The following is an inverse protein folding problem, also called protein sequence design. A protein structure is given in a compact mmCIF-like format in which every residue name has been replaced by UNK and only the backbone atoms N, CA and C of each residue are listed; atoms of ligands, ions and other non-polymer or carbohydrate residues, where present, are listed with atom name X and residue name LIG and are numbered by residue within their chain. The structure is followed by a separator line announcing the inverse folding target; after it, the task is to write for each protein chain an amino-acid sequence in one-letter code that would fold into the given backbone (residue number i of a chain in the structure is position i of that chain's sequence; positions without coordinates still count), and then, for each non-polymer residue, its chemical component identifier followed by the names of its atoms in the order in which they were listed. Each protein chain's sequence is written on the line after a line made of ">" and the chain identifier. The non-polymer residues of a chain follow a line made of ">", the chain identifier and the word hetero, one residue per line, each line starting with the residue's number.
data_IF_544943853044
#
_entry.id   IF_544943853044
#
_cell.length_a   1.000
_cell.length_b   1.000
_cell.length_c   1.000
_cell.angle_alpha   90.00
_cell.angle_beta   90.00
_cell.angle_gamma   90.00
#
_symmetry.space_group_name_H-M   'P 1'
#
loop_
_entity.id
_entity.type
_entity.pdbx_description
1 polymer ?
#
# COMPACT_ATOMS: atom_id res chain seq x y z
N UNK A 1 1.68 -14.38 -9.20
CA UNK A 1 2.30 -15.18 -9.89
C UNK A 1 2.22 -16.68 -10.31
N UNK A 2 2.85 -17.07 -8.98
CA UNK A 2 2.84 -18.45 -8.97
C UNK A 2 1.14 -19.51 -9.40
N UNK A 3 0.36 -18.93 -8.74
CA UNK A 3 -1.07 -19.93 -9.22
C UNK A 3 -1.31 -19.56 -10.58
N UNK A 4 -0.84 -18.36 -11.19
CA UNK A 4 -1.63 -18.47 -12.36
C UNK A 4 0.04 -18.79 -13.36
N UNK A 5 1.47 -19.24 -12.95
CA UNK A 5 1.78 -19.88 -13.65
C UNK A 5 1.50 -21.27 -13.62
N UNK A 6 1.17 -22.00 -12.39
CA UNK A 6 0.43 -23.24 -12.68
C UNK A 6 -0.93 -23.60 -13.13
N UNK A 7 -1.79 -22.42 -13.28
CA UNK A 7 -2.94 -22.04 -13.98
C UNK A 7 -2.66 -22.65 -15.43
N UNK A 8 -1.27 -22.23 -16.16
CA UNK A 8 -1.21 -22.10 -17.73
C UNK A 8 0.41 -22.76 -17.93
N UNK A 9 0.06 -24.03 -17.38
CA UNK A 9 1.00 -25.20 -17.72
C UNK A 9 2.05 -25.08 -17.62
N UNK A 10 2.47 -24.08 -16.59
CA UNK A 10 4.36 -24.75 -15.57
C UNK A 10 4.54 -26.06 -14.81
N UNK A 11 5.31 -27.26 -15.33
CA UNK A 11 5.93 -27.80 -14.83
C UNK A 11 5.66 -27.83 -13.14
N UNK A 12 7.09 -27.09 -12.82
CA UNK A 12 7.54 -27.26 -11.79
C UNK A 12 7.23 -25.46 -11.18
N UNK A 13 6.74 -25.23 -9.96
CA UNK A 13 7.01 -23.86 -9.60
C UNK A 13 7.63 -23.76 -8.08
N UNK A 14 8.33 -23.01 -8.01
CA UNK A 14 9.09 -22.61 -6.16
C UNK A 14 8.61 -21.28 -6.20
N UNK A 15 7.94 -20.73 -5.04
CA UNK A 15 7.98 -19.94 -4.59
C UNK A 15 8.77 -19.79 -3.39
N UNK A 16 10.50 -18.68 -3.34
CA UNK A 16 11.01 -18.24 -2.18
C UNK A 16 10.81 -17.49 -1.59
N UNK A 17 10.93 -17.23 -0.23
CA UNK A 17 10.95 -16.27 0.52
C UNK A 17 11.95 -16.34 1.67
N UNK A 18 12.66 -15.03 2.13
CA UNK A 18 13.90 -14.92 2.81
C UNK A 18 13.41 -14.67 4.40
N UNK A 19 12.36 -14.58 4.64
CA UNK A 19 11.57 -14.45 6.28
C UNK A 19 11.32 -16.00 6.25
N UNK A 20 10.79 -16.00 7.84
CA UNK A 20 10.20 -17.33 8.08
C UNK A 20 9.10 -17.61 8.02
N UNK A 21 8.44 -16.38 7.47
CA UNK A 21 7.30 -16.24 6.96
C UNK A 21 6.36 -15.98 5.63
N UNK A 22 5.74 -16.42 5.10
CA UNK A 22 5.26 -15.52 3.35
C UNK A 22 4.58 -14.22 3.51
N UNK A 23 4.63 -13.84 2.82
CA UNK A 23 3.56 -12.47 2.49
C UNK A 23 3.96 -10.95 2.67
N UNK A 24 5.29 -10.89 3.24
CA UNK A 24 5.91 -9.30 3.13
C UNK A 24 4.86 -8.27 3.83
N UNK A 25 4.84 -7.21 3.38
CA UNK A 25 3.77 -6.23 3.59
C UNK A 25 2.79 -6.03 3.17
N UNK A 26 2.18 -7.49 2.13
CA UNK A 26 1.01 -7.75 1.64
C UNK A 26 0.06 -8.45 3.03
N UNK A 27 0.86 -9.37 3.92
CA UNK A 27 -0.02 -9.60 4.86
C UNK A 27 -0.41 -9.00 5.77
N UNK A 28 0.60 -7.56 6.24
CA UNK A 28 0.06 -6.44 7.04
C UNK A 28 -0.65 -5.91 6.74
N UNK A 29 -0.81 -5.70 5.61
CA UNK A 29 -1.38 -4.45 4.91
C UNK A 29 -3.06 -4.41 5.78
N UNK A 30 -3.72 -3.36 5.61
CA UNK A 30 -5.31 -3.08 5.65
C UNK A 30 -6.40 -3.98 5.26
N UNK A 31 -5.83 -5.01 4.29
CA UNK A 31 -6.91 -5.76 3.52
C UNK A 31 -7.75 -4.62 2.70
N UNK A 32 -7.44 -3.69 2.14
CA UNK A 32 -8.51 -2.56 1.32
C UNK A 32 -8.16 -3.01 0.04
N UNK A 33 -8.60 -3.10 -1.69
CA UNK A 33 -8.45 -3.38 -2.85
C UNK A 33 -9.69 -2.26 -3.31
N UNK A 34 -9.17 -1.20 -4.40
CA UNK A 34 -9.27 -0.79 -5.51
C UNK A 34 -10.70 -1.53 -6.55
N UNK A 35 -11.86 -1.48 -6.42
CA UNK A 35 -12.50 -2.13 -7.23
C UNK A 35 -14.30 -1.10 -7.84
N UNK A 36 -13.21 -0.89 -9.37
CA UNK A 36 -14.17 0.00 -9.99
C UNK A 36 -15.49 -0.53 -10.38
N UNK A 37 -16.70 -0.01 -10.24
CA UNK A 37 -18.28 -0.72 -10.37
C UNK A 37 -18.69 -1.75 -9.76
N UNK A 38 -18.16 -2.24 -8.36
CA UNK A 38 -19.04 -3.38 -7.61
C UNK A 38 -20.24 -2.59 -7.31
N UNK A 39 -20.82 -4.54 -6.88
CA UNK A 39 -22.00 -3.84 -6.75
C UNK A 39 -22.37 -2.90 -5.34
N UNK A 40 -21.62 -2.81 -4.21
CA UNK A 40 -22.00 -2.07 -3.31
C UNK A 40 -21.55 -0.61 -3.73
N UNK A 41 -20.87 -0.35 -4.53
CA UNK A 41 -20.94 1.17 -5.59
C UNK A 41 -22.59 1.48 -6.19
N UNK A 42 -23.08 0.04 -6.88
CA UNK A 42 -24.68 0.36 -7.57
C UNK A 42 -25.96 0.15 -6.81
N UNK A 43 -25.45 -0.24 -5.58
CA UNK A 43 -26.49 -0.33 -4.24
C UNK A 43 -26.39 1.57 -3.68
N UNK A 44 -25.28 1.77 -3.69
CA UNK A 44 -25.55 3.53 -3.17
C UNK A 44 -25.05 4.28 -4.58
N UNK A 45 -25.99 4.22 -5.35
CA UNK A 45 -25.81 5.15 -6.41
C UNK A 45 -24.67 5.94 -6.71
N UNK A 46 -23.33 4.90 -6.93
CA UNK A 46 -22.16 5.60 -6.73
C UNK A 46 -21.55 5.10 -8.47
N UNK A 47 -21.61 6.14 -8.84
CA UNK A 47 -21.16 5.75 -10.62
C UNK A 47 -19.17 5.74 -10.49
N UNK A 48 -18.68 4.95 -10.97
CA UNK A 48 -17.53 4.50 -11.28
C UNK A 48 -17.36 3.36 -12.32
N UNK A 49 -15.71 3.50 -12.78
CA UNK A 49 -15.33 2.87 -14.30
C UNK A 49 -13.55 2.41 -13.92
N UNK A 50 -13.57 1.57 -14.89
CA UNK A 50 -12.04 1.27 -15.26
C UNK A 50 -11.32 2.21 -15.32
N UNK A 51 -11.61 3.61 -16.46
CA UNK A 51 -11.66 4.77 -16.66
C UNK A 51 -11.08 5.95 -16.17
N UNK A 52 -12.46 5.95 -14.45
CA UNK A 52 -12.37 6.51 -13.78
C UNK A 52 -11.10 6.65 -12.71
N UNK A 53 -10.73 5.34 -12.48
CA UNK A 53 -9.92 4.75 -11.55
C UNK A 53 -8.69 5.17 -12.47
N UNK A 54 -8.19 4.81 -13.32
CA UNK A 54 -7.45 4.99 -14.58
C UNK A 54 -6.91 6.89 -13.88
N UNK A 55 -7.78 7.43 -14.54
CA UNK A 55 -7.79 8.54 -14.63
C UNK A 55 -7.81 9.22 -12.95
N UNK A 56 -7.67 8.67 -11.90
CA UNK A 56 -7.42 9.08 -10.50
C UNK A 56 -5.83 8.58 -10.58
N UNK A 57 -5.58 7.59 -10.81
CA UNK A 57 -3.97 7.17 -10.78
C UNK A 57 -3.31 8.17 -11.61
N UNK A 58 -3.40 8.36 -12.76
CA UNK A 58 -2.43 9.57 -13.17
C UNK A 58 -2.79 10.76 -12.82
N UNK A 59 -3.89 11.15 -12.78
CA UNK A 59 -3.47 12.30 -11.83
C UNK A 59 -2.88 12.58 -10.61
N UNK A 60 -2.86 12.12 -9.81
CA UNK A 60 -2.29 12.09 -8.48
C UNK A 60 -1.00 11.29 -9.41
N UNK A 61 -0.53 10.47 -9.84
CA UNK A 61 0.69 9.93 -10.53
C UNK A 61 1.61 11.27 -11.08
N UNK A 62 1.18 12.62 -11.48
CA UNK A 62 1.78 13.52 -11.23
C UNK A 62 2.41 13.61 -13.08
N UNK A 63 2.14 13.06 -14.03
CA UNK A 63 2.55 12.42 -15.61
C UNK A 63 3.74 11.52 -15.33
N UNK A 64 3.81 11.09 -13.89
CA UNK A 64 5.49 9.83 -13.79
C UNK A 64 4.55 8.80 -14.38
N UNK A 65 3.45 8.33 -14.70
CA UNK A 65 3.20 6.86 -14.84
C UNK A 65 3.45 6.68 -16.21
N UNK A 66 3.42 5.17 -16.42
CA UNK A 66 3.20 4.83 -17.49
C UNK A 66 1.73 4.76 -18.00
N UNK A 67 1.36 4.99 -18.44
CA UNK A 67 -0.62 5.25 -18.88
C UNK A 67 -0.73 3.71 -19.22
N UNK A 68 -0.13 3.13 -20.30
CA UNK A 68 -0.65 1.84 -20.94
C UNK A 68 -0.46 0.65 -19.38
N UNK A 69 0.50 0.55 -18.60
CA UNK A 69 0.42 0.05 -17.05
C UNK A 69 -0.71 0.36 -16.44
N UNK A 70 -1.31 1.71 -16.48
CA UNK A 70 -1.79 1.72 -14.99
C UNK A 70 -3.33 1.62 -15.52
N UNK A 71 -3.41 2.09 -17.06
CA UNK A 71 -4.94 0.81 -17.92
C UNK A 71 -5.14 -0.22 -17.69
N UNK A 72 -3.85 -0.75 -17.97
CA UNK A 72 -4.08 -2.35 -18.19
C UNK A 72 -4.45 -3.18 -16.64
N UNK A 73 -4.06 -2.29 -15.56
CA UNK A 73 -4.18 -2.30 -13.87
C UNK A 73 -5.56 -2.18 -13.84
N UNK A 74 -5.96 -0.90 -14.24
CA UNK A 74 -7.82 -0.35 -13.65
C UNK A 74 -8.53 -1.31 -14.67
N UNK A 75 -8.50 -1.70 -15.93
CA UNK A 75 -8.85 -2.89 -16.97
C UNK A 75 -9.17 -4.15 -16.11
N UNK A 76 -8.41 -4.72 -15.72
CA UNK A 76 -8.51 -5.96 -14.95
C UNK A 76 -8.45 -5.70 -13.17
N UNK A 77 -8.88 -4.59 -12.82
CA UNK A 77 -9.48 -4.53 -11.58
C UNK A 77 -10.50 -5.53 -10.62
N UNK A 78 -11.75 -5.06 -11.73
CA UNK A 78 -12.41 -5.81 -11.25
C UNK A 78 -12.66 -7.61 -11.22
N UNK A 79 -12.27 -7.94 -12.57
CA UNK A 79 -11.95 -9.52 -12.96
C UNK A 79 -10.90 -9.81 -12.21
N UNK A 80 -9.76 -9.53 -11.28
CA UNK A 80 -8.93 -9.79 -10.72
C UNK A 80 -9.57 -9.64 -9.25
N UNK A 81 -10.25 -8.74 -8.53
CA UNK A 81 -11.07 -8.75 -7.39
C UNK A 81 -11.73 -10.39 -7.84
N UNK A 82 -12.83 -10.13 -8.55
CA UNK A 82 -13.48 -11.84 -8.70
C UNK A 82 -13.03 -12.83 -8.79
N UNK A 83 -11.44 -12.88 -9.39
CA UNK A 83 -10.69 -14.16 -8.90
C UNK A 83 -10.67 -14.63 -7.83
N UNK A 84 -10.20 -13.37 -6.95
CA UNK A 84 -10.10 -13.62 -5.50
C UNK A 84 -11.08 -14.06 -4.64
N UNK A 85 -12.43 -13.57 -4.88
CA UNK A 85 -13.60 -14.14 -4.48
C UNK A 85 -13.86 -15.72 -4.64
N UNK A 86 -14.06 -15.98 -6.41
CA UNK A 86 -14.94 -16.95 -6.57
C UNK A 86 -13.52 -18.08 -6.89
N UNK A 87 -12.29 -18.38 -7.02
CA UNK A 87 -11.43 -18.87 -6.60
C UNK A 87 -9.95 -19.22 -5.45
N UNK A 88 -10.15 -18.27 -4.98
CA UNK A 88 -9.30 -18.30 -3.74
C UNK A 88 -10.39 -18.51 -2.69
N UNK A 89 -11.64 -17.95 -2.26
CA UNK A 89 -12.56 -17.89 -1.19
C UNK A 89 -12.21 -17.00 -0.85
N UNK A 90 -11.46 -15.36 -0.88
CA UNK A 90 -11.44 -14.16 0.07
C UNK A 90 -12.75 -13.34 0.06
N UNK A 91 -13.18 -13.73 1.16
CA UNK A 91 -14.35 -12.75 1.97
C UNK A 91 -14.16 -11.42 2.56
N UNK A 92 -15.41 -10.52 1.56
CA UNK A 92 -15.34 -9.48 1.38
C UNK A 92 -16.27 -9.05 2.36
N UNK A 93 -16.79 -7.38 2.60
CA UNK A 93 -17.89 -6.79 3.18
C UNK A 93 -18.64 -6.47 1.58
N UNK A 94 -19.42 -6.52 2.30
CA UNK A 94 -20.61 -6.27 0.85
C UNK A 94 -21.67 -5.37 1.30
N UNK A 95 -21.56 -4.93 2.00
CA UNK A 95 -22.57 -3.71 2.87
C UNK A 95 -21.77 -1.94 2.80
N UNK A 96 -20.57 -2.17 2.84
CA UNK A 96 -19.78 -0.93 3.13
C UNK A 96 -18.98 -0.62 1.76
N UNK A 97 -18.50 0.16 1.52
CA UNK A 97 -17.73 1.06 1.04
C UNK A 97 -16.83 1.89 1.23
N UNK A 98 -15.10 1.84 1.04
CA UNK A 98 -14.77 3.49 2.13
C UNK A 98 -13.94 3.92 0.53
N UNK A 99 -13.10 5.60 0.96
CA UNK A 99 -12.49 6.31 0.23
C UNK A 99 -11.78 6.67 1.23
N UNK A 100 -10.33 7.22 0.46
CA UNK A 100 -9.52 7.86 0.67
C UNK A 100 -9.17 8.59 -0.21
N UNK A 101 -7.79 9.47 0.19
CA UNK A 101 -7.84 11.11 -0.84
C UNK A 101 -7.00 10.65 -2.20
N UNK A 102 -7.28 11.30 -2.55
CA UNK A 102 -6.46 11.13 -4.33
C UNK A 102 -8.17 10.19 -5.01
N UNK A 103 -8.92 9.56 -4.07
CA UNK A 103 -9.80 9.33 -5.11
C UNK A 103 -11.29 9.93 -5.52
N UNK A 104 -11.96 9.83 -6.87
CA UNK A 104 -12.82 10.84 -7.09
C UNK A 104 -14.18 9.72 -6.27
N UNK A 105 -14.13 8.91 -6.15
CA UNK A 105 -15.38 7.87 -5.34
C UNK A 105 -15.14 7.22 -4.84
N UNK A 106 -16.04 7.08 -3.47
CA UNK A 106 -15.90 5.69 -2.82
C UNK A 106 -15.56 3.95 -3.88
N UNK A 107 -14.96 3.66 -3.64
CA UNK A 107 -14.55 2.23 -4.29
C UNK A 107 -14.01 1.37 -3.57
N UNK A 108 -13.71 1.20 -2.56
CA UNK A 108 -12.56 0.35 -1.48
C UNK A 108 -13.62 -0.87 -1.23
N UNK A 109 -13.46 -2.13 -1.66
CA UNK A 109 -13.81 -3.29 -0.58
C UNK A 109 -12.45 -3.10 0.59
N UNK A 110 -13.33 -4.02 1.46
CA UNK A 110 -12.78 -4.71 2.39
C UNK A 110 -12.68 -5.84 2.53
N UNK A 111 -11.82 -6.65 3.19
CA UNK A 111 -11.42 -7.96 3.49
C UNK A 111 -12.08 -8.59 4.70
N UNK A 112 -12.88 -8.95 4.95
CA UNK A 112 -13.90 -9.25 6.23
C UNK A 112 -13.26 -9.33 7.41
N UNK A 113 -11.86 -9.48 7.40
CA UNK A 113 -10.84 -9.69 8.92
C UNK A 113 -10.47 -8.55 8.56
N UNK A 114 -10.37 -7.39 7.94
CA UNK A 114 -9.29 -6.01 7.82
C UNK A 114 -8.24 -6.17 7.80
N UNK A 115 -7.70 -7.36 7.24
CA UNK A 115 -6.26 -7.06 7.01
C UNK A 115 -5.99 -7.88 5.18
N UNK A 116 -4.87 -7.63 4.91
CA UNK A 116 -4.18 -8.42 3.52
C UNK A 116 -3.87 -9.77 3.93
N UNK A 117 -3.86 -10.52 5.11
CA UNK A 117 -3.69 -11.75 5.37
C UNK A 117 -4.76 -12.64 4.94
N UNK A 118 -6.24 -12.20 4.77
CA UNK A 118 -7.44 -13.00 3.99
C UNK A 118 -6.64 -13.31 2.34
N UNK A 119 -6.28 -12.05 2.07
CA UNK A 119 -5.64 -12.86 0.34
C UNK A 119 -4.31 -13.80 0.59
N UNK A 120 -3.80 -12.96 1.48
CA UNK A 120 -2.55 -13.93 0.95
C UNK A 120 -2.33 -15.54 1.45
N UNK A 121 -3.23 -15.81 2.95
CA UNK A 121 -3.50 -16.98 3.09
C UNK A 121 -4.25 -17.93 2.79
N UNK A 122 -5.26 -17.13 1.32
CA UNK A 122 -5.98 -17.84 0.30
C UNK A 122 -5.15 -18.14 -0.74
N UNK A 123 -4.43 -17.24 -1.26
CA UNK A 123 -3.26 -17.43 -2.25
C UNK A 123 -2.57 -18.63 -1.97
N UNK A 124 -2.10 -18.63 -0.72
CA UNK A 124 -0.91 -19.91 0.13
C UNK A 124 -2.02 -21.03 -0.31
N UNK A 125 -2.70 -21.16 0.28
CA UNK A 125 -3.68 -22.72 0.66
C UNK A 125 -3.96 -22.86 -1.23
N UNK A 126 -4.17 -22.02 -2.19
CA UNK A 126 -4.07 -22.44 -3.24
C UNK A 126 -2.95 -22.78 -4.02
N UNK A 127 -2.20 -22.39 -3.94
CA UNK A 127 -0.72 -22.13 -4.88
C UNK A 127 -0.04 -24.00 -3.72
N UNK A 128 -0.57 -24.15 -2.52
CA UNK A 128 0.01 -25.29 -1.91
C UNK A 128 -0.76 -26.54 -2.64
N UNK A 129 -1.85 -26.54 -2.45
CA UNK A 129 -3.15 -27.19 -3.24
C UNK A 129 -2.80 -27.43 -4.75
N UNK A 130 -2.40 -26.81 -5.57
CA UNK A 130 -1.69 -27.06 -6.39
C UNK A 130 -0.12 -27.42 -6.83
N UNK A 131 0.12 -27.63 -6.11
CA UNK A 131 1.49 -28.73 -6.24
C UNK A 131 2.48 -27.39 -6.22
N UNK A 132 2.69 -26.23 -5.75
CA UNK A 132 3.82 -25.36 -5.83
C UNK A 132 4.76 -25.42 -4.47
N UNK A 133 6.17 -25.41 -4.84
CA UNK A 133 6.53 -25.64 -3.83
C UNK A 133 7.09 -24.52 -2.94
N UNK A 134 6.88 -24.13 -1.77
CA UNK A 134 7.01 -23.21 -1.12
C UNK A 134 8.40 -23.33 0.40
N UNK A 135 9.36 -22.38 0.29
CA UNK A 135 10.27 -22.38 0.91
C UNK A 135 10.87 -20.92 1.22
N UNK A 136 10.42 -21.37 3.01
CA UNK A 136 11.12 -19.47 3.59
C UNK A 136 12.34 -20.28 4.08
N UNK A 137 12.96 -19.04 4.68
CA UNK A 137 14.27 -19.05 5.29
C UNK A 137 14.91 -19.34 3.71
N UNK A 138 14.65 -18.88 2.98
CA UNK A 138 15.56 -18.97 1.80
C UNK A 138 15.83 -17.77 0.95
N UNK A 139 16.70 -17.43 0.90
CA UNK A 139 17.51 -15.52 0.61
C UNK A 139 17.77 -15.89 -0.69
N UNK A 140 17.60 -15.00 -1.42
CA UNK A 140 18.39 -14.87 -3.17
C UNK A 140 19.80 -14.04 -3.07
N UNK A 141 20.94 -14.67 -3.19
CA UNK A 141 21.76 -14.01 -3.42
C UNK A 141 22.74 -13.43 -4.51
N UNK A 142 22.29 -14.28 -5.30
CA UNK A 142 22.74 -13.72 -6.62
C UNK A 142 21.74 -14.52 -7.61
N UNK A 143 21.42 -13.30 -8.89
CA UNK A 143 20.71 -13.71 -10.00
C UNK A 143 21.34 -14.20 -11.23
N UNK A 144 21.50 -15.46 -11.51
CA UNK A 144 22.18 -15.96 -12.54
C UNK A 144 21.51 -15.63 -13.98
N UNK A 145 22.60 -14.74 -14.27
CA UNK A 145 22.58 -14.02 -15.82
C UNK A 145 23.66 -14.73 -16.62
N UNK A 146 23.65 -15.68 -17.65
CA UNK A 146 24.71 -16.52 -18.63
C UNK A 146 25.28 -14.79 -19.85
N UNK A 147 26.06 -14.93 -20.39
CA UNK A 147 26.48 -14.63 -21.26
C UNK A 147 25.84 -14.17 -22.24
N UNK A 148 24.54 -15.15 -22.54
CA UNK A 148 23.74 -14.94 -23.36
C UNK A 148 22.73 -13.73 -23.31
N UNK A 149 22.79 -13.28 -21.97
CA UNK A 149 22.16 -12.50 -21.31
C UNK A 149 20.82 -12.99 -20.67
N UNK A 150 20.53 -14.24 -20.94
CA UNK A 150 19.73 -15.00 -19.79
C UNK A 150 19.24 -15.33 -18.81
N UNK A 151 18.48 -14.67 -17.67
CA UNK A 151 18.36 -15.38 -16.36
C UNK A 151 18.35 -16.70 -16.29
N UNK A 152 19.04 -17.81 -15.83
CA UNK A 152 18.83 -19.46 -15.80
C UNK A 152 18.82 -19.87 -14.73
N UNK A 153 18.59 -19.08 -13.69
CA UNK A 153 18.29 -19.58 -12.09
C UNK A 153 19.08 -18.87 -11.07
N UNK A 154 19.08 -18.90 -9.96
CA UNK A 154 19.57 -18.49 -8.66
C UNK A 154 20.39 -19.37 -8.23
N UNK A 155 21.23 -18.52 -7.18
CA UNK A 155 22.21 -18.82 -5.75
C UNK A 155 21.60 -18.37 -5.04
N UNK A 156 21.10 -19.26 -4.21
CA UNK A 156 20.62 -19.34 -2.44
C UNK A 156 21.45 -19.42 -1.39
N UNK A 157 20.91 -18.88 0.09
CA UNK A 157 21.10 -18.98 1.56
C UNK A 157 19.72 -20.13 2.14
N UNK A 158 19.76 -21.31 1.64
CA UNK A 158 18.93 -22.33 2.40
C UNK A 158 18.84 -22.33 3.84
N UNK A 159 17.73 -22.49 4.54
CA UNK A 159 18.05 -21.84 6.00
C UNK A 159 18.56 -20.77 6.97
N UNK A 160 18.28 -19.59 5.88
CA UNK A 160 19.00 -18.33 5.96
C UNK A 160 17.95 -17.70 7.44
N UNK A 161 18.92 -17.31 8.00
CA UNK A 161 18.62 -16.49 9.36
C UNK A 161 18.87 -15.34 9.30
N UNK A 162 17.51 -14.12 8.69
CA UNK A 162 17.44 -12.79 8.87
C UNK A 162 18.10 -12.24 10.35
N UNK A 163 18.57 -11.13 10.59
CA UNK A 163 18.87 -10.49 9.19
C UNK A 163 20.96 -10.99 9.30
N UNK A 164 20.99 -11.91 9.37
CA UNK A 164 22.59 -12.64 9.59
C UNK A 164 22.80 -13.05 7.97
N UNK A 165 24.02 -11.70 7.98
CA UNK A 165 24.37 -12.33 6.31
C UNK A 165 24.98 -13.55 6.52
N UNK A 166 25.22 -14.08 5.18
CA UNK A 166 25.98 -15.51 5.20
C UNK A 166 25.57 -16.86 6.12
N UNK A 167 24.24 -16.67 6.73
CA UNK A 167 23.82 -17.97 7.26
C UNK A 167 23.13 -18.23 6.36
N UNK A 168 22.68 -19.50 6.46
CA UNK A 168 22.29 -20.85 5.62
C UNK A 168 23.23 -21.77 4.75
N UNK A 169 22.69 -22.73 4.37
CA UNK A 169 23.25 -23.20 2.78
C UNK A 169 23.51 -23.17 1.50
N UNK A 170 24.47 -22.88 0.85
CA UNK A 170 24.37 -22.74 -0.19
C UNK A 170 24.05 -23.45 -1.17
N UNK A 171 22.92 -23.34 -2.41
CA UNK A 171 22.34 -23.80 -3.34
C UNK A 171 22.33 -23.55 -4.51
N UNK A 172 21.96 -24.16 -5.58
CA UNK A 172 21.54 -23.57 -6.83
C UNK A 172 20.56 -23.63 -7.20
N UNK A 173 20.10 -22.96 -7.82
CA UNK A 173 18.18 -23.72 -8.20
C UNK A 173 18.12 -23.03 -9.67
N UNK A 174 18.00 -24.25 -10.79
CA UNK A 174 17.71 -24.02 -11.70
C UNK A 174 16.44 -23.06 -12.19
N UNK A 175 16.48 -22.43 -12.99
CA UNK A 175 14.80 -21.96 -13.54
C UNK A 175 14.96 -22.01 -15.32
N UNK A 176 14.25 -23.22 -15.71
CA UNK A 176 14.18 -23.92 -16.70
C UNK A 176 13.55 -22.81 -18.08
N UNK A 177 12.41 -22.13 -17.39
CA UNK A 177 12.02 -20.84 -17.78
C UNK A 177 11.57 -19.99 -17.51
N UNK A 178 12.08 -19.31 -16.39
CA UNK A 178 11.98 -17.87 -15.57
C UNK A 178 12.65 -17.78 -14.32
N UNK A 179 12.89 -16.66 -14.06
CA UNK A 179 12.23 -16.30 -12.78
C UNK A 179 11.42 -15.12 -12.08
N UNK A 180 10.36 -14.88 -11.61
CA UNK A 180 9.81 -14.04 -11.14
C UNK A 180 10.03 -13.45 -10.03
N UNK A 181 10.02 -11.85 -10.46
CA UNK A 181 10.48 -11.24 -9.05
C UNK A 181 9.37 -10.29 -8.55
N UNK A 182 9.18 -10.60 -7.17
CA UNK A 182 8.23 -10.10 -6.42
C UNK A 182 8.67 -9.73 -5.07
N UNK A 183 9.73 -9.00 -4.85
CA UNK A 183 10.64 -8.54 -3.25
C UNK A 183 10.24 -8.00 -2.73
N UNK A 184 9.43 -6.60 -3.59
CA UNK A 184 8.84 -5.28 -2.85
C UNK A 184 9.64 -4.14 -2.91
N UNK A 185 9.02 -3.69 -2.14
CA UNK A 185 9.96 -2.43 -1.65
C UNK A 185 11.27 -2.58 -0.59
N UNK A 186 11.68 -1.36 -0.27
CA UNK A 186 13.41 -0.89 0.48
C UNK A 186 12.99 0.23 1.81
N UNK A 187 11.71 -0.05 1.90
CA UNK A 187 11.25 0.80 2.74
C UNK A 187 11.87 0.84 4.48
N UNK A 188 12.06 -0.09 4.84
CA UNK A 188 12.68 -0.92 6.24
C UNK A 188 14.49 -0.31 5.82
N UNK A 189 14.75 -0.23 4.45
CA UNK A 189 16.41 -0.37 4.45
C UNK A 189 16.88 1.23 4.94
N UNK A 190 16.68 1.62 5.92
CA UNK A 190 17.55 2.68 5.87
C UNK A 190 18.28 3.69 5.41
N UNK A 191 19.12 2.50 5.09
CA UNK A 191 21.03 3.27 4.39
C UNK A 191 20.11 3.57 2.91
N UNK A 192 19.47 2.47 2.14
CA UNK A 192 19.19 2.35 0.71
C UNK A 192 18.13 3.80 0.73
N UNK A 193 17.28 3.97 1.52
CA UNK A 193 16.14 5.20 1.38
C UNK A 193 16.80 5.95 1.57
N UNK A 194 17.78 6.48 2.75
CA UNK A 194 18.36 7.56 2.50
C UNK A 194 19.17 8.09 1.34
N UNK A 195 19.85 7.40 0.93
CA UNK A 195 20.43 7.08 -0.25
C UNK A 195 19.80 8.38 -1.72
N UNK A 196 18.19 7.59 -1.20
CA UNK A 196 17.47 8.12 -2.55
C UNK A 196 16.94 9.48 -1.68
N UNK A 197 16.38 9.69 -0.63
CA UNK A 197 15.75 10.22 0.01
C UNK A 197 16.48 11.22 0.74
N UNK A 198 17.55 11.83 1.06
CA UNK A 198 18.26 12.24 2.50
C UNK A 198 17.57 12.56 3.59
N UNK A 199 15.78 13.03 3.64
CA UNK A 199 15.10 13.32 4.59
C UNK A 199 15.11 12.03 5.25
N UNK A 200 14.73 11.11 4.24
CA UNK A 200 14.15 9.45 5.17
C UNK A 200 15.42 9.06 6.16
N UNK A 201 15.91 9.53 6.96
CA UNK A 201 17.30 9.01 8.13
C UNK A 201 16.34 7.94 8.84
N UNK A 202 17.13 7.40 9.98
CA UNK A 202 16.54 7.00 11.15
C UNK A 202 15.56 7.36 11.89
N UNK A 203 15.15 8.86 11.47
CA UNK A 203 14.48 9.72 12.71
C UNK A 203 13.09 8.67 12.21
N UNK A 204 12.82 8.75 10.89
CA UNK A 204 11.49 8.31 10.28
C UNK A 204 11.47 6.75 10.43
N UNK A 205 10.54 6.62 10.87
CA UNK A 205 9.96 5.15 11.52
C UNK A 205 9.08 4.58 9.60
N UNK A 206 9.27 2.99 10.17
CA UNK A 206 8.51 2.91 8.65
C UNK A 206 7.43 2.05 8.94
N UNK A 207 6.47 1.54 8.11
CA UNK A 207 5.05 0.68 7.88
C UNK A 207 5.09 -1.22 7.26
N UNK A 208 6.61 -0.63 7.15
CA UNK A 208 7.60 -2.36 6.48
C UNK A 208 7.71 -2.97 7.43
N UNK A 209 7.72 -4.41 7.21
CA UNK A 209 8.09 -5.60 7.38
C UNK A 209 9.40 -5.01 7.53
N UNK A 210 10.17 -5.82 8.39
CA UNK A 210 12.22 -5.72 8.41
C UNK A 210 12.32 -6.30 7.31
N UNK A 211 11.76 -6.89 6.83
CA UNK A 211 12.12 -7.79 5.31
C UNK A 211 12.34 -6.95 3.70
N UNK A 212 11.64 -6.01 4.10
CA UNK A 212 11.71 -5.13 2.92
C UNK A 212 13.04 -3.97 2.63
N UNK A 213 14.20 -4.65 2.13
CA UNK A 213 15.56 -4.29 2.26
C UNK A 213 15.91 -4.26 1.08
N UNK A 214 16.50 -4.08 0.74
CA UNK A 214 17.57 -3.76 -0.34
C UNK A 214 17.79 -4.83 -1.47
N UNK A 215 18.38 -5.58 -1.11
CA UNK A 215 19.60 -6.82 -1.38
C UNK A 215 19.15 -7.39 -3.08
N UNK A 216 17.72 -7.37 -3.16
CA UNK A 216 17.88 -7.85 -4.53
C UNK A 216 17.98 -6.47 -5.54
N UNK A 217 17.10 -5.20 -4.70
CA UNK A 217 17.81 -4.30 -5.72
C UNK A 217 18.99 -3.31 -5.92
N UNK A 218 20.00 -3.95 -5.34
CA UNK A 218 21.72 -4.00 -5.74
C UNK A 218 21.84 -5.34 -6.71
N UNK A 219 21.39 -6.38 -6.30
CA UNK A 219 21.39 -7.97 -7.25
C UNK A 219 20.91 -7.46 -8.64
N UNK A 220 19.78 -6.74 -8.42
CA UNK A 220 19.07 -6.28 -10.25
C UNK A 220 19.87 -4.94 -11.00
N UNK A 221 20.15 -3.93 -9.86
CA UNK A 221 21.00 -3.58 -10.47
C UNK A 221 22.74 -4.22 -10.88
N UNK A 222 23.01 -4.91 -10.05
CA UNK A 222 24.30 -5.62 -10.70
C UNK A 222 23.91 -6.66 -12.12
N UNK A 223 23.08 -7.15 -12.10
CA UNK A 223 22.75 -7.87 -13.54
C UNK A 223 22.29 -7.25 -14.67
N UNK A 224 22.04 -5.71 -14.71
CA UNK A 224 22.18 -4.87 -15.74
C UNK A 224 20.03 -4.75 -15.95
N UNK A 225 19.58 -4.25 -15.16
CA UNK A 225 18.01 -4.23 -14.80
C UNK A 225 17.93 -2.69 -15.13
N UNK A 226 16.66 -2.00 -15.37
CA UNK A 226 16.76 -0.61 -15.62
C UNK A 226 15.93 -0.74 -14.39
N UNK A 227 16.01 0.65 -13.45
CA UNK A 227 15.26 0.72 -12.63
C UNK A 227 15.08 2.19 -12.62
N UNK A 228 13.81 2.55 -12.18
CA UNK A 228 12.96 3.88 -12.40
C UNK A 228 12.63 4.63 -10.91
N UNK A 229 12.54 5.87 -11.07
CA UNK A 229 11.50 6.46 -10.21
C UNK A 229 11.94 5.71 -8.59
N UNK A 230 13.34 5.21 -8.11
CA UNK A 230 13.69 4.91 -7.05
C UNK A 230 13.13 6.07 -5.55
N UNK A 231 13.57 7.17 -6.00
CA UNK A 231 13.67 8.37 -4.88
C UNK A 231 12.18 9.02 -5.05
N UNK A 232 11.32 8.29 -5.21
CA UNK A 232 9.78 8.47 -5.30
C UNK A 232 9.48 7.44 -4.29
N UNK A 233 9.25 7.97 -2.78
CA UNK A 233 9.26 7.13 -1.43
C UNK A 233 8.11 7.69 -1.07
N UNK A 234 6.74 7.24 -0.98
CA UNK A 234 5.63 7.30 -0.05
C UNK A 234 5.43 7.68 1.33
N UNK A 235 5.35 8.33 2.47
CA UNK A 235 5.00 8.02 3.38
C UNK A 235 3.74 8.33 4.15
N UNK A 236 3.02 7.42 4.65
CA UNK A 236 1.81 7.24 5.12
C UNK A 236 1.52 8.40 6.30
N UNK A 237 0.75 9.11 5.44
CA UNK A 237 0.51 10.63 6.71
C UNK A 237 -0.37 10.21 7.91
N UNK A 238 -0.78 9.59 8.08
CA UNK A 238 -1.88 8.60 9.16
C UNK A 238 -1.35 7.98 9.98
N UNK A 239 0.07 7.71 10.09
CA UNK A 239 0.54 6.81 11.41
C UNK A 239 0.46 7.77 12.61
N UNK A 240 0.93 7.11 13.71
CA UNK A 240 0.62 7.39 14.93
C UNK A 240 2.44 7.28 15.37
N UNK A 241 3.03 7.73 16.11
CA UNK A 241 4.36 7.98 16.97
C UNK A 241 4.63 6.82 17.93
N UNK A 242 2.95 6.07 18.59
CA UNK A 242 2.25 5.27 19.14
C UNK A 242 2.34 3.93 19.70
N UNK A 243 2.56 3.57 18.19
CA UNK A 243 2.99 2.35 17.57
C UNK A 243 3.93 2.54 16.55
N UNK A 244 4.39 0.98 16.94
CA UNK A 244 5.74 0.56 15.89
C UNK A 244 4.99 0.02 14.59
N UNK A 245 5.83 -0.27 13.38
CA UNK A 245 5.30 -0.54 12.50
C UNK A 245 4.22 -0.28 12.10
N UNK A 246 3.35 -0.72 10.88
CA UNK A 246 1.81 -0.59 10.51
C UNK A 246 1.00 0.10 11.37
N UNK A 247 1.06 -0.65 12.07
CA UNK A 247 -0.16 -0.14 13.22
C UNK A 247 -1.52 -0.01 12.84
N UNK A 248 -2.51 0.11 13.89
CA UNK A 248 -3.93 0.36 14.02
C UNK A 248 -4.24 1.67 13.71
N UNK A 249 -3.68 2.69 14.32
CA UNK A 249 -4.14 3.90 14.41
C UNK A 249 -4.57 4.58 13.26
N UNK A 250 -3.75 4.56 12.27
CA UNK A 250 -3.93 4.56 10.87
C UNK A 250 -5.81 4.80 10.50
N UNK A 251 -6.11 3.34 10.62
CA UNK A 251 -7.40 3.52 10.20
C UNK A 251 -8.20 4.37 10.47
N UNK A 252 -7.99 4.33 11.69
CA UNK A 252 -9.16 5.70 12.45
C UNK A 252 -8.53 7.13 11.71
N UNK A 253 -7.51 7.41 11.59
CA UNK A 253 -7.30 8.80 11.28
C UNK A 253 -7.48 8.90 9.83
N UNK A 254 -6.93 8.08 8.74
CA UNK A 254 -7.39 7.61 7.10
C UNK A 254 -8.88 7.73 7.65
N UNK A 255 -9.77 7.01 8.20
CA UNK A 255 -11.33 6.56 7.89
C UNK A 255 -12.07 7.50 8.50
N UNK A 256 -12.19 7.68 10.07
CA UNK A 256 -13.38 8.33 10.69
C UNK A 256 -12.43 10.01 11.04
N UNK A 257 -11.33 10.13 10.75
CA UNK A 257 -11.23 11.55 10.82
C UNK A 257 -10.69 12.08 9.28
N UNK A 258 -10.62 11.62 8.78
CA UNK A 258 -10.30 12.12 7.08
C UNK A 258 -11.20 12.49 6.74
N UNK A 259 -12.39 11.17 6.68
CA UNK A 259 -13.24 11.60 5.43
C UNK A 259 -14.49 11.97 6.17
N UNK A 260 -15.03 12.17 7.35
CA UNK A 260 -16.03 12.50 8.18
C UNK A 260 -15.49 13.38 9.90
N UNK A 261 -14.57 13.85 9.96
CA UNK A 261 -13.47 14.67 10.99
C UNK A 261 -12.38 15.64 10.80
N UNK A 262 -11.43 16.13 10.85
CA UNK A 262 -10.50 17.02 10.88
C UNK A 262 -9.08 16.28 11.16
N UNK A 263 -8.03 16.95 10.50
CA UNK A 263 -6.68 17.12 11.04
C UNK A 263 -6.30 18.63 11.85
N UNK A 264 -5.90 18.76 12.90
CA UNK A 264 -5.75 19.50 13.50
C UNK A 264 -4.61 19.86 13.85
N UNK A 265 -4.07 21.20 13.82
CA UNK A 265 -3.09 21.67 14.14
C UNK A 265 -2.45 21.82 15.51
N UNK A 266 -2.60 21.37 16.89
CA UNK A 266 -2.62 21.76 18.58
C UNK A 266 -1.98 23.14 18.53
N UNK A 267 -0.84 23.47 18.45
CA UNK A 267 -0.24 25.03 18.33
C UNK A 267 -1.56 26.00 18.06
N UNK A 268 -2.16 25.92 16.81
CA UNK A 268 -3.26 26.74 16.19
C UNK A 268 -4.74 26.30 16.56
N UNK A 269 -5.03 25.22 16.77
CA UNK A 269 -6.14 24.86 17.07
C UNK A 269 -6.79 24.65 15.54
N UNK A 270 -6.08 24.92 14.65
CA UNK A 270 -6.63 24.36 13.04
C UNK A 270 -6.45 23.74 12.42
N UNK A 271 -6.96 23.51 10.89
CA UNK A 271 -7.11 22.95 10.14
C UNK A 271 -5.63 23.08 9.39
N UNK A 272 -4.89 22.52 9.01
CA UNK A 272 -3.61 22.99 8.13
C UNK A 272 -3.65 21.83 7.01
N UNK A 273 -4.54 21.29 6.29
CA UNK A 273 -4.12 20.50 4.98
C UNK A 273 -5.86 19.65 4.36
N UNK A 274 -6.03 19.71 3.52
CA UNK A 274 -6.98 18.93 2.95
C UNK A 274 -6.86 17.39 3.59
N UNK A 275 -8.31 16.90 4.38
CA UNK A 275 -7.74 15.66 4.51
C UNK A 275 -8.11 15.05 3.93
N UNK A 276 -8.39 14.82 2.73
CA UNK A 276 -8.59 14.44 1.46
C UNK A 276 -7.97 14.31 0.30
N UNK A 277 -6.69 15.53 0.80
CA UNK A 277 -5.52 15.27 -0.49
C UNK A 277 -5.09 14.07 -0.30
N UNK A 278 -4.03 13.97 -1.53
CA UNK A 278 -3.06 12.94 -1.65
C UNK A 278 -2.40 12.61 -0.32
N UNK A 279 -1.68 11.68 -0.55
CA UNK A 279 -0.23 11.01 0.78
C UNK A 279 0.27 12.19 0.55
N UNK A 280 1.12 12.27 -0.39
CA UNK A 280 2.27 13.45 -0.63
C UNK A 280 2.07 14.69 0.34
N UNK A 281 0.77 15.11 0.14
CA UNK A 281 0.12 16.37 0.52
C UNK A 281 0.04 16.46 1.82
N UNK A 282 -0.93 15.68 2.18
CA UNK A 282 -1.11 15.65 3.89
C UNK A 282 0.39 15.00 4.54
N UNK A 283 1.06 14.07 3.58
CA UNK A 283 2.60 13.99 4.77
C UNK A 283 3.15 15.05 4.69
N UNK A 284 3.71 15.52 3.91
CA UNK A 284 4.31 17.11 3.52
C UNK A 284 4.09 17.95 4.47
N UNK A 285 2.79 18.26 4.75
CA UNK A 285 1.85 19.06 5.94
C UNK A 285 2.02 18.74 7.31
N UNK A 286 1.83 17.24 7.27
CA UNK A 286 2.49 17.17 9.08
C UNK A 286 3.56 17.14 9.69
N UNK A 287 4.35 16.55 7.76
CA UNK A 287 6.24 17.23 8.37
C UNK A 287 6.28 18.26 8.89
N UNK A 288 5.41 19.41 8.26
CA UNK A 288 6.31 20.47 8.11
C UNK A 288 5.89 21.12 9.62
N UNK A 289 4.47 20.71 10.30
CA UNK A 289 4.21 21.00 11.44
C UNK A 289 5.16 20.38 12.65
N UNK A 290 5.37 19.49 12.93
CA UNK A 290 6.54 18.62 13.54
C UNK A 290 8.00 18.93 13.45
N UNK A 291 8.35 19.82 12.32
CA UNK A 291 9.57 20.25 12.15
C UNK A 291 9.92 21.70 13.00
N UNK A 292 8.36 22.15 12.93
CA UNK A 292 8.00 23.38 13.71
C UNK A 292 7.67 22.94 15.54
N UNK A 293 8.27 21.92 15.86
CA UNK A 293 7.40 20.84 17.14
C UNK A 293 5.96 21.44 17.53
N UNK A 294 4.83 21.22 16.60
CA UNK A 294 4.00 21.33 16.41
C UNK A 294 2.83 20.21 16.27
N UNK A 295 2.46 19.63 18.06
CA UNK A 295 1.61 18.09 17.54
C UNK A 295 0.22 18.03 16.57
N UNK A 296 0.84 17.28 15.65
CA UNK A 296 -0.59 17.12 15.00
C UNK A 296 -2.07 16.10 15.08
N UNK A 297 -3.20 16.26 15.40
CA UNK A 297 -3.69 15.13 15.62
C UNK A 297 -4.94 15.20 14.81
N UNK A 298 -5.32 13.52 14.28
CA UNK A 298 -6.68 13.47 13.78
C UNK A 298 -7.62 13.45 14.69
N UNK A 299 -8.63 14.13 14.45
CA UNK A 299 -9.85 14.34 14.84
C UNK A 299 -11.07 13.75 14.75
N UNK A 300 -11.79 13.29 14.95
CA UNK A 300 -13.34 12.76 15.06
C UNK A 300 -14.48 12.90 16.43
N UNK A 301 -15.66 13.03 15.97
CA UNK A 301 -16.89 12.71 17.22
C UNK A 301 -17.40 11.30 17.02
N UNK A 302 -18.21 11.57 18.47
CA UNK A 302 -18.91 9.97 18.26
C UNK A 302 -20.16 9.78 16.60
N UNK A 303 -20.17 10.62 16.15
CA UNK A 303 -21.17 10.34 15.16
C UNK A 303 -20.50 10.19 13.68
N UNK A 304 -19.05 10.40 13.79
CA UNK A 304 -17.82 10.05 12.55
C UNK A 304 -17.82 8.65 12.79
N UNK A 305 -17.32 8.38 14.04
CA UNK A 305 -16.97 6.93 14.20
C UNK A 305 -18.11 5.87 14.17
N UNK A 306 -19.28 6.32 14.37
CA UNK A 306 -20.40 5.49 14.40
C UNK A 306 -20.58 4.93 12.55
N UNK A 307 -20.44 5.67 12.03
CA UNK A 307 -20.53 6.08 10.54
C UNK A 307 -19.15 4.79 9.98
N UNK A 308 -18.07 5.53 10.23
CA UNK A 308 -16.97 4.56 10.22
C UNK A 308 -16.78 2.94 10.49
N UNK A 309 -17.81 2.61 11.64
CA UNK A 309 -16.93 1.82 12.08
C UNK A 309 -17.77 0.09 11.88
N UNK A 310 -18.62 0.57 10.45
CA UNK A 310 -19.15 -0.69 9.95
C UNK A 310 -18.10 -1.41 8.97
N UNK A 311 -17.46 -0.15 8.64
CA UNK A 311 -16.23 -1.08 7.71
C UNK A 311 -15.26 -2.09 8.38
N UNK A 312 -14.94 -1.60 9.54
CA UNK A 312 -14.40 -2.08 10.69
C UNK A 312 -14.86 -2.22 11.72
N UNK A 313 -15.47 -3.88 12.01
CA UNK A 313 -15.91 -3.79 13.14
C UNK A 313 -15.26 -4.07 14.12
N UNK A 314 -15.19 -3.68 15.14
CA UNK A 314 -14.46 -3.72 16.94
C UNK A 314 -12.98 -3.52 16.48
N UNK A 315 -12.56 -2.42 15.35
CA UNK A 315 -11.45 -1.82 15.04
C UNK A 315 -11.09 -0.41 16.41
N UNK A 316 -12.41 0.67 16.70
CA UNK A 316 -12.10 0.99 17.76
C UNK A 316 -11.92 1.13 18.84
N UNK A 317 -12.58 -0.38 19.85
CA UNK A 317 -12.15 -0.99 20.54
C UNK A 317 -10.75 -1.46 21.28
N UNK A 318 -10.18 -1.92 19.54
CA UNK A 318 -8.95 -2.12 20.00
C UNK A 318 -7.99 -1.32 20.00
N UNK A 319 -8.37 -0.25 19.61
CA UNK A 319 -7.80 1.53 19.20
C UNK A 319 -7.46 1.94 20.74
N UNK A 320 -8.54 1.98 21.12
CA UNK A 320 -8.50 2.48 22.71
C UNK A 320 -7.85 1.72 23.73
N UNK A 321 -7.95 0.49 23.96
CA UNK A 321 -7.42 -0.52 24.22
C UNK A 321 -5.91 -0.65 24.22
N UNK A 322 -5.38 -0.18 22.73
CA UNK A 322 -4.02 -0.24 22.80
C UNK A 322 -3.54 1.28 22.98
N UNK A 323 -4.22 2.40 23.19
CA UNK A 323 -4.04 3.64 23.68
C UNK A 323 -3.33 3.95 22.07
N UNK A 324 -3.78 3.68 21.13
CA UNK A 324 -3.65 4.66 20.14
C UNK A 324 -4.04 5.65 19.34
N UNK A 325 -5.52 5.00 19.49
CA UNK A 325 -6.46 6.42 19.63
C UNK A 325 -7.32 6.84 21.24
N UNK A 326 -7.51 7.99 21.47
CA UNK A 326 -7.53 8.42 22.53
C UNK A 326 -9.22 9.38 22.34
N UNK A 327 -9.86 8.89 23.97
CA UNK A 327 -11.25 9.47 23.87
C UNK A 327 -11.60 10.03 25.05
N UNK A 328 -12.15 11.53 25.00
CA UNK A 328 -12.35 12.36 26.00
C UNK A 328 -13.73 12.55 25.85
N UNK A 329 -14.53 13.07 27.27
CA UNK A 329 -16.27 13.37 27.30
C UNK A 329 -16.26 14.49 26.45
N UNK A 330 -15.63 15.65 27.09
CA UNK A 330 -15.42 16.96 26.11
C UNK A 330 -14.25 17.48 25.26
N UNK A 331 -14.93 18.26 24.52
CA UNK A 331 -13.54 19.38 23.96
C UNK A 331 -12.67 20.07 24.55
N UNK A 332 -13.36 20.28 25.70
CA UNK A 332 -12.55 20.77 26.52
C UNK A 332 -11.52 20.32 26.97
N UNK A 333 -11.62 18.62 27.32
CA UNK A 333 -10.97 17.92 27.77
C UNK A 333 -9.57 17.88 27.22
N UNK A 334 -10.22 17.08 25.85
CA UNK A 334 -9.60 17.21 24.37
C UNK A 334 -8.08 18.05 24.51
N UNK A 335 -8.97 19.42 24.43
CA UNK A 335 -8.11 20.80 24.02
C UNK A 335 -6.93 21.19 25.22
N UNK A 336 -7.16 20.97 26.46
CA UNK A 336 -6.24 20.79 27.69
C UNK A 336 -5.40 19.79 27.67
N UNK A 337 -5.49 18.48 27.15
CA UNK A 337 -4.44 17.29 27.24
C UNK A 337 -3.73 17.62 25.86
N UNK A 338 -4.28 18.36 24.92
CA UNK A 338 -3.29 18.68 23.83
C UNK A 338 -2.56 19.86 23.55
N UNK A 339 -3.02 21.02 24.44
CA UNK A 339 -2.79 22.37 24.26
C UNK A 339 -3.30 23.17 23.29
N UNK A 340 -4.37 22.73 23.12
CA UNK A 340 -5.18 23.64 21.71
C UNK A 340 -5.70 24.87 22.54
N UNK A 341 -5.57 25.88 21.77
CA UNK A 341 -6.62 26.79 21.96
C UNK A 341 -8.15 27.22 21.26
N UNK A 342 -8.48 26.46 22.73
CA UNK A 342 -10.19 26.09 22.20
C UNK A 342 -11.14 27.09 21.98
N UNK A 343 -11.27 28.10 21.78
CA UNK A 343 -11.75 28.94 20.93
C UNK A 343 -11.34 28.82 19.52
N UNK A 344 -10.16 28.99 19.16
CA UNK A 344 -9.82 28.83 17.70
C UNK A 344 -10.36 26.94 17.24
N UNK A 345 -10.27 25.76 18.19
CA UNK A 345 -10.66 24.59 17.79
C UNK A 345 -12.20 24.79 17.55
N UNK A 346 -13.03 25.40 18.56
CA UNK A 346 -14.56 25.24 18.46
C UNK A 346 -15.09 26.20 16.96
N UNK A 347 -14.07 27.45 16.74
CA UNK A 347 -14.42 27.91 15.58
C UNK A 347 -13.97 27.09 14.48
N UNK A 348 -12.97 26.64 14.46
CA UNK A 348 -12.37 25.24 13.11
C UNK A 348 -13.56 24.31 13.14
N UNK A 349 -14.12 24.00 13.99
CA UNK A 349 -15.04 22.78 13.96
C UNK A 349 -16.23 23.39 13.54
N UNK A 350 -17.01 24.68 13.58
CA UNK A 350 -18.31 25.48 13.36
C UNK A 350 -18.02 25.88 12.07
N UNK A 351 -16.65 26.04 11.54
CA UNK A 351 -16.66 26.78 10.14
C UNK A 351 -16.36 25.32 9.03
N UNK A 352 -16.35 24.27 9.82
CA UNK A 352 -16.51 22.42 8.64
C UNK A 352 -17.48 23.00 8.40
N UNK A 353 -18.28 22.42 9.62
CA UNK A 353 -19.73 22.57 9.47
C UNK A 353 -20.60 23.22 8.91
N UNK A 354 -20.36 24.43 8.74
CA UNK A 354 -21.13 25.79 8.05
C UNK A 354 -20.41 24.80 6.31
N UNK A 355 -19.24 24.83 6.01
CA UNK A 355 -18.79 23.90 4.61
C UNK A 355 -19.21 22.86 4.29
N UNK A 356 -19.51 21.72 5.75
CA UNK A 356 -20.19 20.96 4.47
C UNK A 356 -21.88 21.14 4.91
N UNK A 357 -22.13 21.56 5.29
CA UNK A 357 -23.89 22.62 4.94
C UNK A 357 -23.66 22.98 3.51
N UNK A 358 -23.13 23.54 3.20
CA UNK A 358 -22.49 24.71 2.17
C UNK A 358 -22.07 23.25 1.14
N UNK A 359 -22.06 21.94 1.22
CA UNK A 359 -20.66 21.27 0.33
C UNK A 359 -19.87 21.95 -0.32
N UNK A 360 -19.23 22.83 0.21
CA UNK A 360 -18.13 23.60 -0.35
C UNK A 360 -17.27 23.89 0.80
N UNK A 361 -15.61 23.66 0.73
CA UNK A 361 -14.59 24.17 1.28
C UNK A 361 -13.53 24.76 0.66
N UNK A 362 -14.14 26.31 0.86
CA UNK A 362 -13.06 27.11 0.32
C UNK A 362 -12.01 27.64 0.63
N UNK A 363 -11.58 26.70 2.44
CA UNK A 363 -10.20 27.37 2.97
C UNK A 363 -9.19 25.94 2.12
N UNK A 364 -9.74 25.02 1.51
CA UNK A 364 -9.02 23.67 1.62
C UNK A 364 -9.18 23.00 0.59
N UNK A 365 -10.22 23.13 -0.03
CA UNK A 365 -11.02 22.34 -1.54
C UNK A 365 -10.96 20.96 -1.00
N UNK A 366 -11.61 20.65 0.32
CA UNK A 366 -12.11 19.32 0.19
C UNK A 366 -13.48 18.87 -0.03
N UNK A 367 -13.61 17.77 -0.67
CA UNK A 367 -14.62 17.32 -0.94
C UNK A 367 -15.48 16.63 0.49
N UNK A 368 -16.76 15.94 0.30
CA UNK A 368 -17.31 15.44 1.86
C UNK A 368 -17.85 14.31 1.17
N UNK A 369 -17.92 13.33 2.40
CA UNK A 369 -18.30 12.48 2.76
C UNK A 369 -19.85 12.02 2.15
N UNK A 370 -20.41 11.34 0.82
CA UNK A 370 -21.93 11.50 1.20
C UNK A 370 -22.71 11.27 2.83
N UNK A 371 -22.74 10.75 3.33
CA UNK A 371 -22.88 10.66 4.62
C UNK A 371 -22.56 11.39 5.80
N UNK A 372 -21.43 12.04 5.58
CA UNK A 372 -20.80 12.58 6.68
C UNK A 372 -22.07 13.41 7.26
N UNK A 373 -21.95 13.98 8.43
CA UNK A 373 -22.42 15.04 9.35
C UNK A 373 -21.79 16.03 10.18
N UNK A 374 -22.74 17.04 10.70
CA UNK A 374 -21.77 17.97 11.70
C UNK A 374 -21.46 17.38 12.92
N UNK A 375 -20.37 18.13 12.86
CA UNK A 375 -19.28 17.67 14.27
C UNK A 375 -20.07 18.67 15.27
N UNK A 376 -19.77 17.84 16.47
CA UNK A 376 -20.21 18.60 17.75
C UNK A 376 -21.25 17.69 19.31
N UNK A 377 -20.95 16.43 19.25
CA UNK A 377 -21.37 15.79 20.14
C UNK A 377 -20.61 14.79 20.39
N UNK A 378 -20.05 14.77 21.63
CA UNK A 378 -18.94 14.09 22.15
C UNK A 378 -19.51 12.47 22.53
N UNK A 379 -18.69 11.62 22.80
CA UNK A 379 -17.28 11.53 23.21
C UNK A 379 -16.22 12.16 21.79
N UNK A 380 -15.50 12.73 21.96
CA UNK A 380 -14.21 12.77 20.87
C UNK A 380 -13.24 12.23 21.21
N UNK A 381 -12.73 11.62 19.86
CA UNK A 381 -11.83 10.96 19.70
C UNK A 381 -10.56 11.39 18.91
N UNK A 382 -9.59 10.75 19.26
CA UNK A 382 -8.24 11.67 18.22
C UNK A 382 -7.37 10.19 18.48
N UNK A 383 -5.70 10.51 17.07
CA UNK A 383 -5.21 9.82 16.89
C UNK A 383 -3.63 10.83 16.76
N UNK A 384 -2.07 11.06 17.49
CA UNK A 384 -1.20 11.46 17.14
C UNK A 384 -0.92 11.33 15.46
N UNK A 385 -0.47 11.93 14.94
CA UNK A 385 -0.11 11.91 13.20
C UNK A 385 1.59 11.94 13.07
N UNK A 386 1.75 11.15 13.02
CA UNK A 386 3.33 11.07 12.90
C UNK A 386 3.79 10.55 11.34
N UNK A 387 3.78 10.89 9.95
CA UNK A 387 4.07 10.22 8.87
C UNK A 387 5.20 8.81 9.13
N UNK A 388 5.18 7.43 7.98
CA UNK A 388 5.83 6.59 8.29
C UNK A 388 6.51 6.22 7.14
N UNK A 389 7.28 6.10 6.47
CA UNK A 389 8.10 5.51 4.94
C UNK A 389 7.31 4.37 5.00
N UNK A 390 6.77 4.02 3.86
CA UNK A 390 5.16 3.51 3.41
C UNK A 390 5.43 2.19 2.14
N UNK A 391 5.56 3.42 1.16
CA UNK A 391 6.02 2.61 0.07
C UNK A 391 7.10 2.98 -0.75
N UNK A 392 7.42 2.02 -1.75
CA UNK A 392 8.11 2.72 -2.77
C UNK A 392 7.33 2.64 -4.19
N UNK A 393 7.37 4.01 -4.96
CA UNK A 393 6.95 3.86 -6.24
C UNK A 393 7.40 3.66 -7.08
N UNK A 394 9.35 3.63 -7.21
CA UNK A 394 9.76 3.11 -8.23
C UNK A 394 10.32 1.41 -7.96
N UNK A 395 10.66 1.60 -9.01
CA UNK A 395 11.15 -0.31 -9.33
C UNK A 395 11.82 -0.74 -10.58
N UNK A 396 12.04 -1.90 -10.70
CA UNK A 396 12.37 -2.36 -11.88
C UNK A 396 11.49 -1.93 -13.02
N UNK A 397 12.07 -1.20 -14.20
CA UNK A 397 11.31 -1.38 -15.70
C UNK A 397 10.71 -2.52 -15.99
N UNK A 398 9.20 -2.44 -16.35
CA UNK A 398 8.81 -3.98 -17.17
C UNK A 398 7.55 -3.67 -18.05
N UNK A 399 7.96 -4.14 -19.55
CA UNK A 399 7.27 -3.93 -20.08
C UNK A 399 5.11 -4.52 -20.07
N UNK A 400 4.61 -4.73 -20.97
CA UNK A 400 3.22 -4.87 -20.81
C UNK A 400 2.85 -6.53 -20.42
N UNK A 401 3.67 -7.21 -20.97
CA UNK A 401 4.02 -8.54 -20.25
C UNK A 401 4.63 -8.77 -18.73
N UNK A 402 5.18 -7.86 -18.15
CA UNK A 402 6.18 -7.82 -16.77
C UNK A 402 7.58 -8.27 -17.15
N UNK A 403 8.13 -8.59 -18.53
CA UNK A 403 9.42 -8.65 -18.74
C UNK A 403 10.52 -7.66 -18.43
N UNK A 404 11.52 -8.18 -17.36
CA UNK A 404 12.35 -7.00 -16.99
C UNK A 404 13.05 -6.35 -18.14
N UNK A 405 13.05 -5.31 -18.69
CA UNK A 405 13.94 -4.53 -19.12
C UNK A 405 16.06 -4.05 -18.80
N UNK A 406 16.37 -4.29 -19.43
CA UNK A 406 18.17 -4.46 -19.40
C UNK A 406 18.69 -3.18 -19.89
N UNK A 407 19.01 -2.67 -18.85
CA UNK A 407 19.87 -1.08 -18.94
C UNK A 407 20.43 -0.37 -20.20
N UNK A 408 21.17 -1.18 -20.60
CA UNK A 408 21.77 -1.44 -22.19
C UNK A 408 21.47 -1.22 -23.36
N UNK A 409 20.69 -2.43 -23.14
CA UNK A 409 20.20 -2.67 -25.04
C UNK A 409 18.31 -2.20 -25.09
N UNK A 410 17.92 -1.76 -23.60
CA UNK A 410 16.41 -1.27 -23.65
C UNK A 410 15.52 -2.81 -24.59
N UNK A 411 15.95 -3.87 -24.23
CA UNK A 411 15.16 -4.67 -24.22
C UNK A 411 14.84 -5.80 -23.21
N UNK A 412 13.69 -6.53 -23.46
CA UNK A 412 13.10 -7.25 -22.30
C UNK A 412 14.59 -8.67 -22.07
N UNK A 413 15.06 -8.89 -21.05
CA UNK A 413 15.77 -9.51 -20.33
C UNK A 413 15.62 -11.00 -20.62
N UNK A 414 15.64 -11.93 -21.70
CA UNK A 414 15.36 -13.51 -21.24
C UNK A 414 15.11 -14.38 -20.31
N UNK A 415 13.78 -14.61 -19.58
CA UNK A 415 13.92 -15.39 -18.70
C UNK A 415 13.76 -14.46 -17.64
N UNK A 416 13.89 -13.12 -17.19
CA UNK A 416 13.22 -12.90 -15.96
C UNK A 416 11.99 -11.35 -16.08
N UNK A 417 11.32 -12.28 -15.36
CA UNK A 417 10.05 -11.22 -15.14
C UNK A 417 10.09 -10.31 -13.73
N UNK A 418 9.05 -9.48 -13.92
CA UNK A 418 8.96 -8.99 -12.18
C UNK A 418 7.24 -8.49 -12.05
N UNK A 419 6.61 -7.98 -10.87
CA UNK A 419 5.60 -7.77 -10.70
C UNK A 419 6.00 -6.86 -9.13
N UNK A 420 4.35 -6.21 -8.86
CA UNK A 420 4.06 -5.06 -7.53
C UNK A 420 4.95 -4.34 -7.16
N UNK A 421 5.06 -4.00 -5.98
CA UNK A 421 6.01 -2.80 -5.43
C UNK A 421 7.58 -3.17 -5.95
N UNK A 422 8.13 -4.63 -6.37
CA UNK A 422 9.60 -4.25 -7.21
C UNK A 422 9.52 -3.78 -8.70
N UNK A 423 8.66 -3.05 -8.94
CA UNK A 423 7.91 -2.64 -10.40
C UNK A 423 7.88 -1.21 -9.96
N UNK A 424 8.27 -0.44 -11.19
CA UNK A 424 8.09 0.95 -11.37
C UNK A 424 6.92 1.50 -12.63
N UNK A 425 6.53 2.63 -12.39
CA UNK A 425 5.79 2.96 -13.67
C UNK A 425 4.21 2.67 -13.50
N UNK A 426 3.79 2.28 -12.50
CA UNK A 426 2.50 2.76 -11.99
C UNK A 426 1.58 2.97 -11.56
N UNK A 427 2.68 3.49 -10.08
CA UNK A 427 2.06 4.66 -9.58
C UNK A 427 2.32 6.32 -9.79
N UNK A 428 3.78 6.45 -10.67
CA UNK A 428 3.72 8.11 -10.59
C UNK A 428 4.59 8.72 -9.34
N UNK A 429 4.43 9.51 -9.02
CA UNK A 429 4.59 10.35 -7.78
C UNK A 429 3.84 10.00 -6.67
N UNK A 430 2.50 10.05 -6.76
CA UNK A 430 2.01 9.33 -5.55
C UNK A 430 0.91 7.86 -5.77
N UNK A 431 1.07 7.01 -4.89
CA UNK A 431 0.55 5.58 -5.11
C UNK A 431 -1.18 6.40 -4.18
N UNK A 432 -2.26 6.02 -4.45
CA UNK A 432 -3.52 5.75 -3.89
C UNK A 432 -3.59 4.79 -3.47
N UNK A 433 -4.46 5.07 -2.32
CA UNK A 433 -5.00 4.04 -1.76
C UNK A 433 -5.61 2.97 -2.32
N UNK A 434 -5.36 1.75 -1.30
CA UNK A 434 -5.82 0.10 -2.06
C UNK A 434 -5.12 0.27 -3.37
N UNK A 435 -4.28 0.40 -4.29
CA UNK A 435 -3.98 0.20 -5.52
C UNK A 435 -2.65 -0.26 -5.16
N UNK A 436 -1.48 -0.28 -4.30
CA UNK A 436 -1.07 -1.52 -4.05
C UNK A 436 -1.26 -2.93 -3.98
N UNK A 437 -2.43 -3.23 -3.41
CA UNK A 437 -2.83 -4.43 -3.17
C UNK A 437 -3.60 -4.84 -4.49
N UNK A 438 -4.02 -4.11 -5.56
CA UNK A 438 -4.44 -4.52 -6.71
C UNK A 438 -3.28 -4.07 -7.77
N UNK A 439 -2.45 -3.61 -7.79
CA UNK A 439 -1.00 -3.75 -8.81
C UNK A 439 -0.74 -5.36 -8.33
N UNK A 440 0.14 -5.56 -7.28
CA UNK A 440 0.80 -7.02 -6.71
C UNK A 440 -0.26 -8.40 -7.33
N UNK A 441 -1.55 -8.08 -7.28
CA UNK A 441 -2.47 -8.88 -7.57
C UNK A 441 -2.34 -9.10 -9.14
N UNK A 442 -2.71 -8.19 -9.96
CA UNK A 442 -2.98 -7.59 -11.23
C UNK A 442 -1.98 -8.39 -11.98
N UNK A 443 -0.69 -7.56 -11.91
CA UNK A 443 0.72 -7.75 -12.72
C UNK A 443 1.33 -9.00 -11.68
N UNK A 444 1.07 -9.48 -10.78
CA UNK A 444 1.61 -10.69 -10.60
C UNK A 444 0.99 -11.90 -11.22
N UNK A 445 -0.74 -11.74 -11.88
CA UNK A 445 -1.16 -12.53 -12.67
C UNK A 445 -0.48 -12.51 -13.97
N UNK A 446 -0.27 -11.35 -14.28
CA UNK A 446 0.45 -11.18 -15.80
C UNK A 446 1.60 -12.08 -15.94
N UNK A 447 2.58 -11.18 -15.09
CA UNK A 447 3.75 -11.80 -14.86
C UNK A 447 3.67 -13.89 -14.52
N UNK A 448 2.94 -14.39 -14.05
CA UNK A 448 2.83 -15.34 -13.81
C UNK A 448 2.69 -16.13 -15.10
N UNK A 449 1.75 -15.92 -15.69
CA UNK A 449 1.07 -16.16 -17.28
C UNK A 449 2.39 -16.50 -18.13
N UNK A 450 2.66 -14.97 -18.68
CA UNK A 450 4.00 -14.36 -19.35
C UNK A 450 4.79 -15.71 -18.93
N UNK A 451 5.45 -15.42 -17.68
CA UNK A 451 6.46 -16.55 -17.40
C UNK A 451 6.14 -17.95 -17.77
N UNK A 452 5.05 -18.36 -17.90
CA UNK A 452 4.81 -19.98 -18.12
C UNK A 452 4.70 -20.03 -19.51
N UNK A 453 4.30 -19.24 -20.30
CA UNK A 453 4.64 -19.15 -21.70
C UNK A 453 5.98 -19.20 -22.21
N UNK A 454 7.07 -18.89 -21.35
CA UNK A 454 8.48 -18.39 -21.94
C UNK A 454 8.42 -19.89 -22.41
N UNK A 455 9.97 -19.81 -23.34
CA UNK A 455 10.73 -21.22 -24.09
C UNK A 455 11.19 -21.56 -22.70
N UNK A 456 11.63 -22.85 -22.66
CA UNK A 456 12.28 -23.33 -21.87
C UNK A 456 14.13 -23.07 -22.28
N UNK A 457 14.81 -22.99 -21.86
CA UNK A 457 16.35 -23.35 -22.46
C UNK A 457 17.12 -24.49 -22.47
N UNK A 458 16.23 -25.28 -21.77
CA UNK A 458 16.83 -26.39 -21.51
C UNK A 458 15.74 -27.68 -22.44
N UNK A 459 16.58 -27.94 -23.12
CA UNK A 459 16.08 -29.25 -24.37
C UNK A 459 15.10 -30.19 -23.53
#
# INVERSE_FOLDING_TARGET
>A
AAAEAKKNGAGSVIVLEKMPTVGGNSIINGGIISVPGNAVQKTMGVKDSAELLAEDILREGQGLNYPEKVKTMADQAYATWEWTVKELGVEYITDHIGQEGGHSVPRFMYTKNGSGSAIVQKEMEYVQKNGVTVRTKCYVETIVRDEDGRVKGLKVRDGYRFPKAGSGREKWIRADKAVVLCYGGFGADVAFRTKYDPKLTAKFATTNQPGATSELWRETARIGCTQIQQDWIQCGPWNSPEEKGMGIALYFAQGAAATMGLWIDCAEGKRFVNELANRKVRADAVIRNNNRSHTCIALADQAAVDLWKGGRPGMIEKQLERKVVHQYATLEELATVFKIPLDALKKTIDDYNKALAAKSDDEMGRGFFPKAKPMGQGPWYCSILSPKVHHCMGGLQTDSDARVIDIVTDQPIPGLFAAGEATGGVHGAVRLGSCATLDCLVNGRIAGRAAAKSKSWVA
#
